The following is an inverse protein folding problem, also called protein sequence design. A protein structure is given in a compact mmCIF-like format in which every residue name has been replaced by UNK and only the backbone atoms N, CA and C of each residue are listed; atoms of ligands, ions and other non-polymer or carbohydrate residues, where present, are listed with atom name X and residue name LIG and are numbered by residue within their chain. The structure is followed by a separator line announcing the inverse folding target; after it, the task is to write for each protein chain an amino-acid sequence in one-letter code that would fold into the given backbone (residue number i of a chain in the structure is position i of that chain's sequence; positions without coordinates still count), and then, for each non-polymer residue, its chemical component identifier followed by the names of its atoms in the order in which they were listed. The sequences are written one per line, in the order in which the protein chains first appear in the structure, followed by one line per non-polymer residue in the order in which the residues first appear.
data_IF_266603320111
#
_entry.id   IF_266603320111
#
_cell.length_a   1.000
_cell.length_b   1.000
_cell.length_c   1.000
_cell.angle_alpha   90.00
_cell.angle_beta   90.00
_cell.angle_gamma   90.00
#
_symmetry.space_group_name_H-M   'P 1'
#
loop_
_entity.id
_entity.type
_entity.pdbx_description
1 polymer ?
#
# COMPACT_ATOMS: atom_id res chain seq x y z
N UNK A 1 37.77 39.27 94.26
CA UNK A 1 38.14 38.45 93.43
C UNK A 1 37.89 37.27 92.78
N UNK A 2 37.09 36.80 92.32
CA UNK A 2 37.20 35.73 91.41
C UNK A 2 36.36 35.31 89.79
N UNK A 3 37.47 34.95 89.30
CA UNK A 3 37.10 35.38 87.76
C UNK A 3 36.32 34.62 87.14
N UNK A 4 35.53 35.50 85.85
CA UNK A 4 34.77 35.30 84.84
C UNK A 4 35.72 33.89 83.87
N UNK A 5 34.42 32.58 84.51
CA UNK A 5 35.18 31.60 83.27
C UNK A 5 33.82 31.39 81.91
N UNK A 6 34.20 31.93 81.11
CA UNK A 6 33.53 32.63 79.78
C UNK A 6 33.86 31.10 79.03
N UNK A 7 32.42 30.44 78.95
CA UNK A 7 32.45 29.18 77.78
C UNK A 7 32.27 29.42 76.30
N UNK A 8 33.58 28.76 75.50
CA UNK A 8 33.33 28.85 74.27
C UNK A 8 31.85 28.47 73.84
N UNK A 9 31.51 29.40 72.30
CA UNK A 9 30.47 28.96 71.41
C UNK A 9 31.10 28.37 70.45
N UNK A 10 30.22 26.59 70.37
CA UNK A 10 30.65 25.94 69.27
C UNK A 10 30.07 26.33 67.91
N UNK A 11 30.74 26.75 66.67
CA UNK A 11 30.21 27.06 65.74
C UNK A 11 29.02 25.48 64.90
N UNK A 12 27.94 25.47 65.23
CA UNK A 12 27.16 24.77 64.64
C UNK A 12 27.23 25.04 63.00
N UNK A 13 28.01 24.34 62.16
CA UNK A 13 28.28 24.31 60.92
C UNK A 13 26.78 23.69 60.53
N UNK A 14 25.65 24.03 59.95
CA UNK A 14 24.38 24.28 59.67
C UNK A 14 24.97 23.54 58.27
N UNK A 15 24.72 21.81 57.94
CA UNK A 15 24.87 21.87 56.63
C UNK A 15 23.54 21.47 55.91
N UNK A 16 23.26 22.49 55.15
CA UNK A 16 21.89 22.22 53.99
C UNK A 16 21.90 20.99 53.32
N UNK A 17 21.18 20.29 53.70
CA UNK A 17 20.98 19.16 52.66
C UNK A 17 19.99 19.12 52.02
N UNK A 18 20.05 19.51 50.57
CA UNK A 18 19.16 19.91 49.39
C UNK A 18 18.67 18.21 49.28
N UNK A 19 17.38 17.81 48.88
CA UNK A 19 16.99 16.61 48.74
C UNK A 19 16.67 16.96 46.95
N UNK A 20 17.57 16.47 45.72
CA UNK A 20 17.07 16.66 44.68
C UNK A 20 15.59 14.76 44.69
N UNK A 21 14.54 15.96 44.37
CA UNK A 21 13.71 14.61 43.83
C UNK A 21 13.41 14.50 42.48
N UNK A 22 14.52 13.15 42.72
CA UNK A 22 14.28 12.93 41.11
C UNK A 22 12.74 12.25 40.67
N UNK A 23 11.62 13.18 39.83
CA UNK A 23 10.40 12.54 39.33
C UNK A 23 11.14 11.70 37.97
N UNK A 24 11.36 10.29 38.31
CA UNK A 24 11.15 9.54 37.22
C UNK A 24 10.23 9.50 36.26
N UNK A 25 10.02 9.69 35.21
CA UNK A 25 8.75 9.95 34.45
C UNK A 25 8.80 8.58 33.76
N UNK A 26 7.54 7.66 34.53
CA UNK A 26 7.75 6.85 33.77
C UNK A 26 7.07 6.38 32.35
N UNK A 27 7.82 6.76 31.46
CA UNK A 27 7.67 6.50 29.72
C UNK A 27 7.24 5.20 29.89
N UNK A 28 5.60 4.99 29.54
CA UNK A 28 4.55 3.83 29.45
C UNK A 28 5.01 3.90 27.87
N UNK A 29 5.79 2.78 27.31
CA UNK A 29 5.53 2.48 26.06
C UNK A 29 4.26 2.82 25.56
N UNK A 30 3.95 3.89 24.46
CA UNK A 30 2.48 3.61 23.79
C UNK A 30 2.69 2.22 22.96
N UNK A 31 1.37 1.52 22.85
CA UNK A 31 0.87 0.47 22.12
C UNK A 31 1.32 0.47 20.72
N UNK A 32 2.52 -0.30 20.33
CA UNK A 32 2.21 -0.11 18.92
C UNK A 32 1.67 -1.01 18.11
N UNK A 33 1.11 0.13 17.24
CA UNK A 33 -0.72 -0.37 16.78
C UNK A 33 0.17 -1.72 15.60
N UNK A 34 -0.18 -2.72 15.35
CA UNK A 34 0.30 -3.71 15.02
C UNK A 34 -0.18 -3.67 13.15
N UNK A 35 0.50 -3.59 12.55
CA UNK A 35 0.44 -3.67 11.22
C UNK A 35 -0.41 -5.41 10.34
N UNK A 36 -1.28 -4.95 10.47
CA UNK A 36 -1.66 -6.41 9.69
C UNK A 36 -1.20 -6.31 8.33
N UNK A 37 -0.08 -7.75 7.86
CA UNK A 37 -0.21 -7.62 6.60
C UNK A 37 -0.62 -9.34 6.09
N UNK A 38 -1.19 -9.44 4.91
CA UNK A 38 -1.57 -10.89 4.50
C UNK A 38 -0.84 -11.06 3.21
N UNK A 39 -0.76 -12.30 3.07
CA UNK A 39 0.33 -12.75 1.55
C UNK A 39 -0.31 -13.99 1.42
N UNK A 40 -0.50 -14.62 0.02
CA UNK A 40 -0.34 -15.64 -0.52
C UNK A 40 0.07 -15.85 -1.80
N UNK A 41 1.16 -17.15 -2.18
CA UNK A 41 1.05 -16.78 -3.31
C UNK A 41 0.95 -18.84 -3.85
N UNK A 42 0.88 -18.77 -5.22
CA UNK A 42 0.20 -20.00 -5.86
C UNK A 42 0.23 -20.16 -7.77
N UNK A 43 -0.28 -21.31 -7.97
CA UNK A 43 -0.31 -21.46 -9.51
C UNK A 43 -1.86 -21.40 -9.95
N UNK A 44 -2.77 -20.97 -9.39
CA UNK A 44 -4.03 -20.81 -9.67
C UNK A 44 -4.99 -19.75 -9.01
N UNK A 45 -5.75 -18.63 -9.55
CA UNK A 45 -6.47 -17.88 -8.57
C UNK A 45 -7.00 -18.18 -7.06
N UNK A 46 -7.46 -19.81 -7.45
CA UNK A 46 -7.83 -20.05 -6.01
C UNK A 46 -6.92 -20.14 -4.91
N UNK A 47 -5.57 -20.22 -5.15
CA UNK A 47 -4.75 -20.21 -4.60
C UNK A 47 -4.31 -19.21 -3.07
N UNK A 48 -4.85 -18.56 -3.98
CA UNK A 48 -4.57 -16.87 -3.31
C UNK A 48 -6.19 -16.16 -2.88
N UNK A 49 -7.18 -17.31 -3.18
CA UNK A 49 -9.00 -16.56 -3.06
C UNK A 49 -9.00 -16.68 -1.21
N UNK A 50 -8.56 -17.52 -0.67
CA UNK A 50 -8.80 -16.96 0.99
C UNK A 50 -8.04 -15.63 1.67
N UNK A 51 -6.86 -15.62 0.93
CA UNK A 51 -6.32 -14.55 1.53
C UNK A 51 -6.74 -12.88 1.22
N UNK A 52 -7.16 -13.18 -0.01
CA UNK A 52 -8.20 -12.05 -1.02
C UNK A 52 -9.30 -11.82 -0.43
N UNK A 53 -9.98 -12.75 0.25
CA UNK A 53 -11.81 -12.48 0.80
C UNK A 53 -11.38 -12.38 2.07
N UNK A 54 -10.12 -12.58 3.29
CA UNK A 54 -10.02 -12.19 4.08
C UNK A 54 -9.57 -10.99 4.38
N UNK A 55 -8.56 -10.42 3.30
CA UNK A 55 -8.68 -8.97 3.40
C UNK A 55 -9.73 -8.31 3.15
N UNK A 56 -10.61 -8.66 2.27
CA UNK A 56 -12.02 -8.18 1.88
C UNK A 56 -13.04 -7.63 3.31
N UNK A 57 -13.14 -9.17 3.97
CA UNK A 57 -13.76 -9.05 4.84
C UNK A 57 -12.81 -8.41 5.94
N UNK A 58 -11.89 -7.58 6.00
CA UNK A 58 -11.10 -7.27 7.54
C UNK A 58 -11.90 -5.71 6.92
N UNK A 59 -11.97 -5.39 5.44
CA UNK A 59 -11.96 -4.01 5.53
C UNK A 59 -13.41 -2.90 5.14
N UNK A 60 -14.33 -4.53 5.25
CA UNK A 60 -15.73 -4.22 5.08
C UNK A 60 -16.40 -4.72 3.95
N UNK A 61 -18.10 -4.42 4.15
CA UNK A 61 -19.00 -3.95 2.67
C UNK A 61 -17.85 -3.26 2.04
N UNK A 62 -18.27 -4.29 -0.03
CA UNK A 62 -17.96 -2.86 -1.14
C UNK A 62 -19.00 -1.44 -1.21
N UNK A 63 -18.30 -0.81 -0.95
CA UNK A 63 -19.46 0.44 -1.56
C UNK A 63 -19.54 0.94 -2.89
N UNK A 64 -20.55 1.15 -3.15
CA UNK A 64 -20.51 1.72 -4.77
C UNK A 64 -19.88 2.29 -5.22
N UNK A 65 -19.69 2.51 -6.53
CA UNK A 65 -18.75 3.38 -7.40
C UNK A 65 -19.21 4.83 -7.18
N UNK A 66 -19.34 5.07 -6.40
CA UNK A 66 -19.97 6.91 -6.89
C UNK A 66 -18.40 7.62 -6.05
N UNK A 67 -18.99 9.07 -6.68
CA UNK A 67 -18.27 10.32 -5.64
C UNK A 67 -18.83 10.50 -4.31
N UNK A 68 -17.57 10.63 -3.87
CA UNK A 68 -17.67 10.59 -2.09
C UNK A 68 -17.48 9.57 -1.03
N UNK A 69 -17.30 9.82 0.29
CA UNK A 69 -16.89 9.03 1.12
C UNK A 69 -17.86 8.18 2.24
N UNK A 70 -17.82 6.82 2.25
CA UNK A 70 -19.01 6.32 2.75
C UNK A 70 -18.28 5.52 4.10
N UNK A 71 -17.79 6.71 5.15
CA UNK A 71 -17.08 6.99 6.37
C UNK A 71 -16.47 5.52 6.69
N UNK A 72 -16.92 4.13 5.99
CA UNK A 72 -16.64 2.64 6.36
C UNK A 72 -17.04 1.93 5.20
N UNK A 73 -16.26 0.78 4.97
CA UNK A 73 -15.86 -0.44 3.50
C UNK A 73 -15.02 -0.29 2.91
N UNK A 74 -15.12 -0.88 1.77
CA UNK A 74 -14.17 -0.52 1.01
C UNK A 74 -14.29 -0.42 -0.74
N UNK A 75 -13.26 -0.26 -1.54
CA UNK A 75 -14.09 -0.26 -2.85
C UNK A 75 -12.73 -0.95 -3.65
N UNK A 76 -13.00 -1.49 -4.79
CA UNK A 76 -12.29 -2.50 -5.49
C UNK A 76 -12.22 -2.09 -7.15
N UNK A 77 -10.95 -1.96 -7.29
CA UNK A 77 -10.88 -1.87 -9.02
C UNK A 77 -11.35 -2.96 -10.12
N UNK A 78 -12.00 -3.05 -10.70
CA UNK A 78 -12.17 -4.15 -11.75
C UNK A 78 -11.61 -3.97 -12.65
N UNK A 79 -10.58 -4.02 -13.07
CA UNK A 79 -9.92 -3.83 -14.70
C UNK A 79 -10.60 -4.24 -15.91
N UNK A 80 -11.76 -5.55 -16.10
CA UNK A 80 -12.70 -5.62 -17.43
C UNK A 80 -13.58 -4.07 -17.66
N UNK A 81 -13.96 -3.46 -16.43
CA UNK A 81 -14.90 -2.49 -16.38
C UNK A 81 -14.19 -1.27 -17.11
N UNK A 82 -12.91 -1.14 -17.81
CA UNK A 82 -12.25 -0.85 -18.65
C UNK A 82 -12.76 -0.50 -20.08
N UNK A 83 -12.91 0.64 -21.03
CA UNK A 83 -13.46 0.41 -22.32
C UNK A 83 -12.33 0.18 -23.16
N UNK A 84 -12.39 -1.07 -23.95
CA UNK A 84 -11.55 -1.30 -25.20
C UNK A 84 -10.99 -0.18 -25.38
N UNK A 85 -11.43 1.12 -26.02
CA UNK A 85 -10.83 2.58 -26.37
C UNK A 85 -9.73 3.22 -25.21
N UNK A 86 -10.32 2.41 -23.84
CA UNK A 86 -8.88 2.83 -23.33
C UNK A 86 -8.34 2.19 -22.47
N UNK A 87 -8.07 0.91 -23.57
CA UNK A 87 -7.33 -0.26 -22.90
C UNK A 87 -5.92 -0.27 -24.23
N UNK A 88 -5.51 -1.87 -23.73
CA UNK A 88 -4.06 -1.73 -25.08
C UNK A 88 -4.73 -1.84 -26.22
N UNK A 89 -3.52 -1.41 -27.30
CA UNK A 89 -2.74 -0.60 -27.41
C UNK A 89 -3.02 0.76 -26.64
N UNK A 90 -3.88 1.00 -26.62
CA UNK A 90 -4.33 2.52 -25.73
C UNK A 90 -3.77 2.99 -24.28
N UNK A 91 -3.00 3.86 -23.65
CA UNK A 91 -3.03 4.44 -22.43
C UNK A 91 -4.34 4.43 -21.59
N UNK A 92 -4.34 3.93 -20.47
CA UNK A 92 -5.69 4.70 -19.36
C UNK A 92 -5.40 5.91 -18.76
N UNK A 93 -6.36 7.24 -19.05
CA UNK A 93 -5.78 8.00 -18.71
C UNK A 93 -5.79 7.87 -16.75
N UNK A 94 -4.69 8.00 -16.22
CA UNK A 94 -4.44 8.25 -14.78
C UNK A 94 -5.61 8.62 -13.95
N UNK A 95 -6.43 9.23 -13.89
CA UNK A 95 -7.40 9.77 -12.79
C UNK A 95 -8.71 9.02 -13.85
N UNK A 96 -8.55 7.99 -14.29
CA UNK A 96 -9.91 7.06 -14.66
C UNK A 96 -10.66 6.58 -13.69
N UNK A 97 -9.61 6.14 -12.36
CA UNK A 97 -10.47 5.89 -11.28
C UNK A 97 -10.81 6.89 -10.06
N UNK A 98 -10.62 7.56 -10.52
CA UNK A 98 -10.97 8.97 -9.73
C UNK A 98 -12.46 9.62 -9.99
N UNK A 99 -11.99 9.91 -11.77
CA UNK A 99 -12.99 10.46 -12.43
C UNK A 99 -14.55 9.53 -13.01
N UNK A 100 -13.91 8.76 -14.21
CA UNK A 100 -15.02 7.88 -14.90
C UNK A 100 -15.33 7.16 -14.17
N UNK A 101 -15.01 6.58 -13.01
CA UNK A 101 -15.80 5.18 -12.26
C UNK A 101 -14.92 5.38 -10.97
N UNK A 102 -15.85 6.50 -10.18
CA UNK A 102 -14.79 7.13 -8.89
C UNK A 102 -14.67 6.41 -7.77
N UNK A 103 -13.36 5.89 -7.47
CA UNK A 103 -12.66 5.14 -6.49
C UNK A 103 -12.07 5.65 -6.09
N UNK A 104 -11.60 7.04 -6.04
CA UNK A 104 -10.59 7.72 -5.23
C UNK A 104 -8.84 7.59 -4.74
N UNK A 105 -8.51 7.06 -6.31
CA UNK A 105 -6.71 6.75 -6.73
C UNK A 105 -6.73 7.49 -8.15
N UNK A 106 -5.91 7.88 -8.56
CA UNK A 106 -4.92 8.32 -9.54
C UNK A 106 -3.63 7.88 -9.77
N UNK A 107 -3.51 7.34 -10.61
CA UNK A 107 -2.58 6.59 -11.06
C UNK A 107 -0.90 7.37 -11.76
N UNK A 108 0.47 7.30 -11.38
CA UNK A 108 1.28 7.77 -11.93
C UNK A 108 2.46 6.64 -12.29
N UNK A 109 3.30 7.25 -13.22
CA UNK A 109 4.46 6.32 -13.45
C UNK A 109 5.66 7.01 -13.58
N UNK A 110 6.74 7.21 -13.50
CA UNK A 110 8.15 7.71 -14.16
C UNK A 110 8.23 7.32 -15.42
N UNK A 111 7.62 6.47 -16.12
CA UNK A 111 7.38 5.81 -17.20
C UNK A 111 6.51 6.90 -18.38
N UNK A 112 6.29 5.94 -19.19
CA UNK A 112 5.48 6.96 -20.52
C UNK A 112 4.17 6.75 -20.16
N UNK A 113 3.53 5.89 -18.98
CA UNK A 113 2.10 5.59 -19.46
C UNK A 113 1.44 4.51 -18.32
N UNK A 114 0.32 4.53 -18.38
CA UNK A 114 -0.45 3.01 -18.12
C UNK A 114 -1.05 2.13 -18.64
N UNK A 115 -0.90 0.87 -19.09
CA UNK A 115 -2.25 0.07 -19.67
C UNK A 115 -2.83 -0.85 -18.84
N UNK A 116 -3.90 -0.59 -19.39
CA UNK A 116 -4.57 -2.24 -18.92
C UNK A 116 -4.52 -2.95 -20.44
N UNK A 117 -4.61 -4.08 -20.45
CA UNK A 117 -4.69 -5.34 -21.34
C UNK A 117 -5.66 -5.39 -21.77
N UNK A 118 -6.12 -6.05 -23.47
CA UNK A 118 -6.92 -5.95 -24.30
C UNK A 118 -7.62 -7.11 -23.88
N UNK A 119 -9.14 -7.26 -23.34
CA UNK A 119 -9.77 -8.88 -23.33
C UNK A 119 -9.92 -9.11 -24.70
N UNK A 120 -10.38 -10.74 -24.42
CA UNK A 120 -10.33 -11.27 -25.83
C UNK A 120 -11.11 -10.88 -27.10
N UNK A 121 -12.08 -10.31 -26.29
CA UNK A 121 -13.23 -9.75 -27.27
C UNK A 121 -13.12 -8.21 -28.10
N UNK A 122 -12.31 -7.60 -28.03
CA UNK A 122 -11.64 -6.73 -28.39
C UNK A 122 -11.91 -6.08 -30.03
N UNK A 123 -12.54 -5.10 -30.26
CA UNK A 123 -12.22 -5.13 -31.67
C UNK A 123 -10.97 -4.78 -32.53
N UNK A 124 -10.09 -4.38 -32.03
CA UNK A 124 -8.77 -4.64 -32.43
C UNK A 124 -8.37 -5.24 -33.07
N UNK A 125 -8.62 -6.91 -32.31
CA UNK A 125 -7.90 -7.83 -32.42
C UNK A 125 -5.86 -7.93 -31.75
N UNK A 126 -6.61 -6.61 -30.80
CA UNK A 126 -5.42 -6.69 -29.68
C UNK A 126 -4.59 -8.22 -29.32
N UNK A 127 -3.76 -8.62 -28.73
CA UNK A 127 -3.49 -9.59 -27.62
C UNK A 127 -4.04 -9.35 -26.05
N UNK A 128 -4.32 -10.35 -26.26
CA UNK A 128 -4.66 -9.89 -24.61
C UNK A 128 -3.42 -10.22 -23.46
N UNK A 129 -3.50 -10.00 -22.51
CA UNK A 129 -1.94 -10.28 -21.26
C UNK A 129 -1.10 -9.55 -21.88
N UNK A 130 -1.13 -8.52 -22.32
CA UNK A 130 0.37 -7.50 -22.77
C UNK A 130 0.52 -8.20 -24.03
N UNK A 131 0.07 -9.45 -25.13
CA UNK A 131 0.69 -10.00 -25.82
C UNK A 131 1.14 -8.66 -26.86
N UNK A 132 0.52 -7.65 -26.88
CA UNK A 132 1.22 -6.41 -27.82
C UNK A 132 2.23 -5.67 -27.38
N UNK A 133 2.88 -5.91 -25.82
CA UNK A 133 4.54 -5.67 -25.67
C UNK A 133 5.38 -6.54 -25.98
N UNK A 134 4.79 -7.88 -25.51
CA UNK A 134 5.59 -9.05 -25.96
C UNK A 134 4.92 -10.25 -25.97
N UNK A 135 4.75 -11.08 -27.10
CA UNK A 135 3.95 -11.95 -27.60
C UNK A 135 3.98 -13.06 -26.81
N UNK A 136 5.04 -13.48 -25.56
CA UNK A 136 5.36 -14.63 -24.93
C UNK A 136 4.30 -14.19 -23.87
N UNK A 137 3.90 -13.35 -23.34
CA UNK A 137 3.55 -12.72 -22.05
C UNK A 137 1.89 -13.27 -22.11
N UNK A 138 1.20 -13.91 -23.35
CA UNK A 138 -0.04 -14.35 -23.12
C UNK A 138 0.32 -16.11 -23.10
N UNK A 139 1.55 -16.35 -22.52
CA UNK A 139 1.73 -18.16 -22.06
C UNK A 139 2.27 -17.82 -20.79
N UNK A 140 2.08 -16.89 -20.06
CA UNK A 140 2.63 -16.70 -18.90
C UNK A 140 2.55 -16.09 -17.75
N UNK A 141 1.06 -14.63 -17.93
CA UNK A 141 0.29 -13.94 -17.49
C UNK A 141 -1.23 -14.93 -17.34
N UNK A 142 -1.35 -14.26 -15.95
CA UNK A 142 -3.00 -15.04 -15.31
C UNK A 142 -3.72 -13.74 -14.95
N UNK A 143 -4.90 -13.61 -15.16
CA UNK A 143 -5.26 -12.58 -14.13
C UNK A 143 -6.15 -13.07 -13.15
N UNK A 144 -6.31 -12.64 -11.98
CA UNK A 144 -6.93 -13.31 -10.43
C UNK A 144 -8.20 -13.27 -11.40
N UNK A 145 -9.02 -11.94 -12.08
CA UNK A 145 -10.08 -11.96 -12.16
C UNK A 145 -10.30 -12.08 -13.57
N UNK A 146 -10.38 -12.84 -15.03
CA UNK A 146 -10.34 -12.64 -15.90
C UNK A 146 -11.46 -11.86 -16.15
N UNK A 147 -10.79 -10.58 -17.39
CA UNK A 147 -9.78 -10.77 -18.27
C UNK A 147 -8.55 -10.03 -18.06
N UNK A 148 -8.67 -8.96 -17.51
CA UNK A 148 -7.75 -7.79 -17.91
C UNK A 148 -6.93 -7.93 -16.64
N UNK A 149 -5.32 -7.44 -17.12
CA UNK A 149 -3.92 -6.89 -16.09
C UNK A 149 -3.66 -5.46 -16.23
N UNK A 150 -2.98 -5.13 -15.60
CA UNK A 150 -2.83 -3.56 -15.81
C UNK A 150 -1.02 -3.63 -16.01
N UNK A 151 -0.30 -2.60 -16.34
CA UNK A 151 0.76 -2.07 -16.07
C UNK A 151 1.53 -0.95 -16.55
N UNK A 152 2.17 -0.37 -15.68
CA UNK A 152 3.15 0.47 -16.11
C UNK A 152 4.22 0.53 -17.86
N UNK A 153 4.26 1.46 -17.94
CA UNK A 153 5.01 1.53 -19.47
C UNK A 153 6.22 2.51 -19.11
N UNK A 154 7.52 2.13 -19.64
CA UNK A 154 8.80 2.79 -19.63
C UNK A 154 9.32 2.69 -18.56
N UNK A 155 8.55 2.30 -17.47
CA UNK A 155 9.46 1.83 -16.09
C UNK A 155 8.61 0.80 -15.12
N UNK A 156 8.99 0.47 -14.44
CA UNK A 156 8.35 -0.93 -13.29
C UNK A 156 8.00 -0.07 -12.09
N UNK A 157 7.67 1.12 -11.65
CA UNK A 157 7.02 1.69 -10.74
C UNK A 157 5.26 1.96 -10.81
N UNK A 158 4.86 2.03 -10.18
CA UNK A 158 3.49 2.67 -10.50
C UNK A 158 3.10 2.94 -9.11
N UNK A 159 2.43 4.25 -9.20
CA UNK A 159 2.53 5.24 -8.25
C UNK A 159 0.97 5.28 -8.02
N UNK A 160 0.26 4.86 -6.75
CA UNK A 160 -1.41 5.40 -6.45
C UNK A 160 -1.64 6.41 -5.29
N UNK A 161 -1.87 7.39 -5.85
CA UNK A 161 -2.11 8.33 -4.98
C UNK A 161 -3.94 8.70 -4.62
N UNK A 162 -4.02 8.62 -3.46
CA UNK A 162 -5.61 8.59 -2.83
C UNK A 162 -6.01 9.78 -2.77
N UNK A 163 -7.60 10.15 -2.99
CA UNK A 163 -8.44 10.91 -3.09
C UNK A 163 -10.08 10.64 -2.35
N UNK A 164 -10.68 11.77 -2.01
CA UNK A 164 -11.66 11.10 -1.64
C UNK A 164 -12.61 11.50 -3.25
N UNK A 165 -13.22 9.91 -3.24
CA UNK A 165 -13.17 9.40 -4.45
C UNK A 165 -14.48 11.19 -5.37
N UNK A 166 -13.60 11.27 -6.60
CA UNK A 166 -14.62 12.18 -7.61
C UNK A 166 -14.04 13.82 -7.43
N UNK A 167 -12.89 13.70 -6.44
CA UNK A 167 -12.46 15.27 -6.39
C UNK A 167 -11.23 14.92 -6.33
N UNK A 168 -10.53 16.54 -5.58
CA UNK A 168 -9.05 16.80 -5.78
C UNK A 168 -8.78 16.76 -4.33
N UNK A 169 -9.43 16.36 -3.02
CA UNK A 169 -9.12 16.20 -1.76
C UNK A 169 -8.44 15.50 -1.44
N UNK A 170 -7.13 15.43 -1.12
CA UNK A 170 -6.01 14.03 -0.75
C UNK A 170 -6.51 13.36 0.41
N UNK A 171 -6.74 12.24 0.08
CA UNK A 171 -7.11 11.01 1.14
C UNK A 171 -6.12 9.92 1.28
N UNK A 172 -6.47 9.33 2.82
CA UNK A 172 -5.94 8.59 3.32
C UNK A 172 -6.77 6.59 2.96
N UNK A 173 -6.69 5.95 2.45
CA UNK A 173 -6.81 4.30 2.85
C UNK A 173 -6.18 3.31 4.27
N UNK A 174 -7.31 2.76 4.54
CA UNK A 174 -7.54 1.88 5.71
C UNK A 174 -6.47 0.85 5.55
N UNK A 175 -5.88 0.54 3.86
CA UNK A 175 -5.85 -0.78 3.79
C UNK A 175 -5.67 -0.76 1.98
N UNK A 176 -4.52 -1.10 1.81
CA UNK A 176 -4.12 -1.40 0.25
C UNK A 176 -3.83 -2.51 0.03
N UNK A 177 -3.82 -3.63 -1.36
CA UNK A 177 -3.92 -4.72 -1.75
C UNK A 177 -3.76 -4.49 -3.19
N UNK A 178 -2.83 -5.47 -4.08
CA UNK A 178 -2.76 -6.03 -5.32
C UNK A 178 -2.43 -7.04 -5.03
N UNK A 179 -3.12 -7.60 -6.24
CA UNK A 179 -2.70 -8.87 -7.11
C UNK A 179 -1.29 -8.46 -8.25
N UNK A 180 -0.10 -9.55 -7.94
CA UNK A 180 1.13 -9.40 -9.25
C UNK A 180 0.38 -10.91 -10.06
N UNK A 181 0.75 -11.15 -10.81
CA UNK A 181 1.31 -12.18 -11.79
C UNK A 181 2.65 -12.46 -12.14
N UNK A 182 2.95 -13.77 -12.08
CA UNK A 182 4.36 -14.32 -12.57
C UNK A 182 5.32 -13.44 -11.76
N UNK A 183 5.12 -13.43 -10.35
CA UNK A 183 6.42 -13.24 -9.59
C UNK A 183 7.03 -14.50 -9.39
N UNK A 184 7.97 -14.41 -10.24
CA UNK A 184 9.24 -15.72 -10.24
C UNK A 184 10.04 -15.70 -8.75
N UNK A 185 11.05 -14.15 -8.97
CA UNK A 185 12.28 -14.03 -8.04
C UNK A 185 11.96 -13.59 -7.12
N UNK A 186 12.19 -14.04 -5.77
CA UNK A 186 11.77 -13.33 -4.29
C UNK A 186 12.85 -12.16 -3.96
N UNK A 187 11.96 -11.53 -3.11
CA UNK A 187 12.35 -9.93 -2.98
C UNK A 187 12.31 -8.85 -3.81
N UNK A 188 11.58 -9.43 -4.57
CA UNK A 188 12.16 -8.17 -5.88
C UNK A 188 10.55 -7.41 -6.36
N UNK A 189 9.73 -8.28 -6.03
CA UNK A 189 8.45 -7.21 -6.40
C UNK A 189 7.88 -6.94 -4.93
N UNK A 190 7.60 -5.82 -4.89
CA UNK A 190 7.42 -4.78 -3.57
C UNK A 190 6.41 -3.64 -3.77
N UNK A 191 5.73 -3.78 -2.43
CA UNK A 191 4.48 -2.55 -2.26
C UNK A 191 5.81 -1.54 -1.60
N UNK A 192 5.72 -0.32 -1.50
CA UNK A 192 5.92 0.67 -0.38
C UNK A 192 5.11 1.53 -0.42
N UNK A 193 4.98 1.61 0.86
CA UNK A 193 3.70 2.61 1.78
C UNK A 193 3.97 3.52 2.14
N UNK A 194 3.22 4.82 2.40
CA UNK A 194 3.80 6.20 2.93
C UNK A 194 2.62 6.90 3.36
N UNK A 195 2.94 7.76 4.85
CA UNK A 195 1.55 8.54 5.07
C UNK A 195 1.41 9.95 4.88
N UNK A 196 0.77 10.56 5.41
CA UNK A 196 0.45 11.78 5.11
C UNK A 196 1.29 13.00 4.61
N UNK A 197 2.39 12.90 4.84
CA UNK A 197 3.75 13.66 5.48
C UNK A 197 4.78 12.83 4.54
N UNK A 198 4.06 11.89 3.12
CA UNK A 198 4.81 11.12 2.54
C UNK A 198 6.12 10.32 3.10
N UNK A 199 6.14 9.92 4.52
CA UNK A 199 7.37 9.52 5.12
C UNK A 199 6.72 8.01 4.70
N UNK A 200 7.94 7.22 4.42
CA UNK A 200 7.87 5.93 4.35
C UNK A 200 7.45 4.62 5.78
N UNK A 201 6.39 4.40 5.16
CA UNK A 201 5.70 2.88 6.15
C UNK A 201 6.40 1.48 6.30
N UNK A 202 7.24 1.35 5.37
CA UNK A 202 7.89 0.33 4.72
C UNK A 202 7.92 -0.25 3.77
N UNK A 203 8.27 -1.07 3.43
CA UNK A 203 8.84 -1.78 2.12
C UNK A 203 8.21 -3.26 2.36
N UNK A 204 7.71 -4.22 1.19
CA UNK A 204 6.72 -5.22 1.76
C UNK A 204 6.86 -5.86 0.21
N UNK A 205 7.79 -6.88 0.44
CA UNK A 205 7.48 -8.14 -0.47
C UNK A 205 6.33 -8.98 -0.89
N UNK A 206 6.16 -8.75 -2.53
CA UNK A 206 5.22 -9.84 -2.72
C UNK A 206 5.76 -11.31 -2.41
N UNK A 207 5.46 -12.31 -2.22
CA UNK A 207 5.54 -13.77 -1.92
C UNK A 207 5.70 -14.01 -3.49
N UNK A 208 6.64 -14.83 -3.68
CA UNK A 208 7.87 -15.49 -4.88
C UNK A 208 7.32 -16.83 -4.89
N UNK A 209 6.53 -16.86 -6.02
CA UNK A 209 6.28 -18.92 -6.28
C UNK A 209 6.74 -18.99 -7.87
N UNK A 210 7.88 -20.04 -8.27
CA UNK A 210 8.24 -20.03 -9.45
C UNK A 210 6.69 -20.84 -10.27
N UNK A 211 7.07 -20.16 -11.63
CA UNK A 211 6.31 -21.32 -12.44
C UNK A 211 5.50 -20.10 -13.49
N UNK A 212 4.80 -20.12 -14.39
CA UNK A 212 4.28 -19.49 -15.31
C UNK A 212 2.74 -19.69 -15.05
N UNK A 213 1.89 -18.66 -14.98
CA UNK A 213 1.03 -17.99 -14.66
C UNK A 213 0.25 -18.09 -13.13
N UNK A 214 1.67 -17.96 -12.09
CA UNK A 214 1.45 -18.07 -10.67
C UNK A 214 0.63 -16.49 -10.19
N UNK A 215 0.09 -16.31 -9.45
CA UNK A 215 -0.26 -15.13 -8.61
C UNK A 215 0.23 -15.00 -7.64
N UNK A 216 0.54 -13.97 -7.27
CA UNK A 216 0.86 -13.61 -5.36
C UNK A 216 -0.33 -11.96 -5.14
N UNK A 217 -0.74 -11.96 -4.03
CA UNK A 217 -1.31 -11.22 -2.95
C UNK A 217 -0.62 -11.09 -2.28
N UNK A 218 -0.42 -9.30 -2.03
CA UNK A 218 -0.19 -8.56 -0.53
C UNK A 218 -1.11 -7.89 -0.61
N UNK A 219 -0.94 -7.69 0.76
CA UNK A 219 -2.15 -6.64 1.32
C UNK A 219 -2.14 -6.15 2.93
N UNK A 220 -2.53 -4.91 3.16
CA UNK A 220 -2.13 -4.49 4.35
C UNK A 220 -3.53 -4.13 4.72
N UNK A 221 -3.89 -3.95 6.23
CA UNK A 221 -4.30 -3.53 6.87
C UNK A 221 -3.81 -2.25 7.74
N UNK A 222 -4.14 -1.04 8.45
CA UNK A 222 -4.16 -0.08 8.85
C UNK A 222 -5.50 -0.57 10.07
N UNK A 223 -5.08 -0.84 11.79
CA UNK A 223 -5.89 -1.20 12.77
C UNK A 223 -6.41 0.72 12.87
N UNK A 224 -8.05 0.51 13.73
CA UNK A 224 -8.94 1.15 13.52
C UNK A 224 -8.78 2.61 14.10
N UNK A 225 -7.54 2.88 14.72
CA UNK A 225 -6.92 3.65 15.29
C UNK A 225 -5.80 4.81 14.69
N UNK A 226 -5.67 4.22 13.77
CA UNK A 226 -4.28 4.96 12.77
C UNK A 226 -5.21 5.63 11.54
N UNK A 227 -4.48 7.15 11.92
CA UNK A 227 -5.62 8.05 10.51
C UNK A 227 -3.41 7.68 9.58
N UNK A 228 -3.28 7.00 8.88
CA UNK A 228 -1.93 6.40 8.13
C UNK A 228 -2.47 5.96 6.58
N UNK A 229 -2.46 7.57 6.06
CA UNK A 229 -2.31 7.63 4.14
C UNK A 229 -1.76 6.21 3.92
N UNK A 230 -1.87 5.97 2.76
CA UNK A 230 -1.19 5.20 2.12
C UNK A 230 -0.85 5.20 0.32
N UNK A 231 0.44 5.58 -0.20
CA UNK A 231 0.46 5.68 -1.47
C UNK A 231 1.11 4.28 -2.66
N UNK A 232 1.07 4.25 -3.65
CA UNK A 232 2.03 3.63 -3.86
C UNK A 232 2.16 2.19 -4.10
N UNK A 233 1.87 1.35 -5.08
CA UNK A 233 2.58 -0.23 -5.41
C UNK A 233 3.32 0.02 -6.50
N UNK A 234 4.97 -0.81 -6.26
CA UNK A 234 5.91 -1.36 -7.09
C UNK A 234 5.76 -2.89 -8.00
N UNK A 235 4.58 -2.58 -8.83
CA UNK A 235 4.76 -4.10 -9.56
C UNK A 235 6.20 -4.25 -10.58
N UNK A 236 6.00 -6.01 -10.54
CA UNK A 236 7.51 -6.06 -10.92
C UNK A 236 7.30 -7.42 -12.02
N UNK A 237 8.23 -7.68 -12.95
CA UNK A 237 8.73 -8.58 -13.08
C UNK A 237 9.79 -8.48 -13.70
N UNK A 238 11.44 -8.60 -14.19
CA UNK A 238 12.35 -8.48 -15.11
C UNK A 238 12.87 -7.22 -15.26
N UNK A 239 13.79 -7.08 -14.98
CA UNK A 239 14.85 -5.93 -15.66
C UNK A 239 15.19 -6.26 -17.38
N UNK A 240 14.63 -6.11 -18.76
CA UNK A 240 14.90 -5.67 -19.79
C UNK A 240 14.81 -4.36 -20.11
N UNK A 241 16.03 -3.95 -20.84
CA UNK A 241 15.74 -2.06 -21.68
C UNK A 241 15.18 -3.01 -22.93
N UNK A 242 13.78 -1.93 -23.07
CA UNK A 242 13.66 -1.92 -24.19
C UNK A 242 14.72 -1.03 -24.92
#
# INVERSE_FOLDING_TARGET
MNAHRRRPLESHRLAATLVAVLIAGMLLPAPALAQVIRSAAGAAPADIQATVDQFRTDLGTLNTNTAGSFGSGRREINWDGVPDSLSAPNNLPADFFNVNSPRGVVFSTPGTGFQVSANAANPTSTPIEFGNIDPSYTAIFEAFSPQRLFTPLGSNILDATFFVAGSSTAATVKGFGAVFTDVDLANTTTIQLFDASNNSLGTFVAPAVAGAETLSSWVHRLQPTSFGECVSPTAMGRSQPA
#
